data_IF_661897063066
#
_entry.id   IF_661897063066
#
_cell.length_a   1.000
_cell.length_b   1.000
_cell.length_c   1.000
_cell.angle_alpha   90.00
_cell.angle_beta   90.00
_cell.angle_gamma   90.00
#
_symmetry.space_group_name_H-M   'P 1'
#
loop_
_entity.id
_entity.type
_entity.pdbx_description
1 polymer ?
#
# COMPACT_ATOMS: atom_id res chain seq x y z
N UNK A 1 -17.08 46.07 62.53
CA UNK A 1 -16.09 45.12 62.17
C UNK A 1 -16.99 44.13 61.83
N UNK A 2 -16.66 44.27 60.27
CA UNK A 2 -17.40 43.52 59.37
C UNK A 2 -16.37 42.48 58.47
N UNK A 3 -16.16 41.08 58.71
CA UNK A 3 -15.22 40.27 58.00
C UNK A 3 -16.17 39.68 56.90
N UNK A 4 -15.57 40.11 55.57
CA UNK A 4 -16.02 39.12 54.15
C UNK A 4 -15.43 38.30 54.01
N UNK A 5 -15.97 36.75 54.56
CA UNK A 5 -14.83 35.87 53.88
C UNK A 5 -15.26 35.39 52.57
N UNK A 6 -14.08 35.51 51.21
CA UNK A 6 -14.05 35.60 50.59
C UNK A 6 -13.95 34.03 49.78
N UNK A 7 -14.82 33.31 49.87
CA UNK A 7 -14.97 31.96 49.54
C UNK A 7 -14.28 31.60 47.55
N UNK A 8 -12.67 31.41 47.90
CA UNK A 8 -11.98 31.37 46.38
C UNK A 8 -12.89 29.74 45.90
N UNK A 9 -13.82 29.98 45.01
CA UNK A 9 -14.33 28.42 44.42
C UNK A 9 -12.91 28.18 43.13
N UNK A 10 -11.93 27.21 43.64
CA UNK A 10 -11.22 26.52 42.34
C UNK A 10 -11.93 25.37 41.43
N UNK A 11 -12.26 26.31 40.47
CA UNK A 11 -12.71 25.38 39.16
C UNK A 11 -12.04 24.37 38.81
N UNK A 12 -12.18 23.13 39.30
CA UNK A 12 -11.14 22.01 38.48
C UNK A 12 -11.78 21.68 37.13
N UNK A 13 -11.18 22.44 36.14
CA UNK A 13 -11.14 21.38 34.85
C UNK A 13 -11.03 20.10 34.68
N UNK A 14 -11.98 19.50 34.84
CA UNK A 14 -11.40 18.14 34.49
C UNK A 14 -11.30 17.61 32.73
N UNK A 15 -9.82 18.04 32.44
CA UNK A 15 -9.87 17.59 30.93
C UNK A 15 -9.92 16.06 30.40
N UNK A 16 -11.44 16.19 29.90
CA UNK A 16 -11.58 14.65 29.34
C UNK A 16 -10.69 14.33 28.20
N UNK A 17 -9.12 13.85 28.31
CA UNK A 17 -8.84 13.16 27.63
C UNK A 17 -10.03 12.27 26.60
N UNK A 18 -10.24 13.09 25.40
CA UNK A 18 -10.90 12.30 23.92
C UNK A 18 -10.02 10.78 23.77
N UNK A 19 -10.37 10.49 24.02
CA UNK A 19 -9.71 8.26 24.08
C UNK A 19 -9.96 8.38 22.12
N UNK A 20 -9.63 9.42 21.78
CA UNK A 20 -9.46 9.30 19.88
C UNK A 20 -9.05 7.96 19.57
N UNK A 21 -10.18 6.93 19.53
CA UNK A 21 -9.11 6.08 18.22
C UNK A 21 -9.03 6.10 16.91
N UNK A 22 -7.87 5.86 16.65
CA UNK A 22 -7.40 5.96 15.64
C UNK A 22 -8.29 5.72 14.52
N UNK A 23 -8.13 7.05 13.30
CA UNK A 23 -8.94 6.31 12.37
C UNK A 23 -8.65 5.44 11.45
N UNK A 24 -9.36 4.36 11.04
CA UNK A 24 -9.03 2.80 10.23
C UNK A 24 -9.88 3.16 8.60
N UNK A 25 -8.94 2.27 8.08
CA UNK A 25 -9.76 2.21 6.62
C UNK A 25 -10.72 2.03 6.00
N UNK A 26 -11.48 2.59 5.59
CA UNK A 26 -12.81 2.04 4.86
C UNK A 26 -12.91 1.10 4.38
N UNK A 27 -11.81 0.98 3.03
CA UNK A 27 -12.10 0.06 2.09
C UNK A 27 -10.51 -0.53 2.03
N UNK A 28 -10.37 -1.79 1.80
CA UNK A 28 -9.38 -2.59 1.70
C UNK A 28 -8.58 -2.13 0.32
N UNK A 29 -7.03 -2.46 0.53
CA UNK A 29 -6.55 -1.80 -0.78
C UNK A 29 -6.03 -3.23 -1.35
N UNK A 30 -6.62 -3.08 -2.87
CA UNK A 30 -6.32 -4.50 -3.06
C UNK A 30 -4.78 -4.29 -4.84
N UNK A 31 -4.70 -5.09 -5.44
CA UNK A 31 -4.01 -4.98 -6.75
C UNK A 31 -4.64 -6.10 -7.65
N UNK A 32 -4.74 -6.03 -8.76
CA UNK A 32 -4.69 -6.78 -9.72
C UNK A 32 -3.94 -7.89 -10.24
N UNK A 33 -4.40 -9.00 -10.55
CA UNK A 33 -2.80 -10.24 -10.90
C UNK A 33 -3.17 -10.39 -12.24
N UNK A 34 -2.42 -10.79 -13.19
CA UNK A 34 -2.80 -11.32 -14.25
C UNK A 34 -3.83 -12.58 -14.74
N UNK A 35 -4.82 -12.50 -15.09
CA UNK A 35 -6.01 -13.19 -14.69
C UNK A 35 -7.25 -13.11 -14.50
N UNK A 36 -6.87 -11.57 -13.66
CA UNK A 36 -8.08 -10.89 -12.80
C UNK A 36 -8.33 -11.72 -11.77
N UNK A 37 -7.71 -11.94 -11.47
CA UNK A 37 -7.60 -12.07 -9.60
C UNK A 37 -7.20 -10.93 -8.87
N UNK A 38 -7.54 -11.16 -7.60
CA UNK A 38 -7.36 -9.40 -7.06
C UNK A 38 -6.26 -9.82 -5.42
N UNK A 39 -4.91 -9.32 -5.28
CA UNK A 39 -4.90 -10.00 -3.81
C UNK A 39 -4.36 -8.46 -2.72
N UNK A 40 -5.12 -8.73 -2.15
CA UNK A 40 -5.58 -7.19 -0.79
C UNK A 40 -3.97 -7.16 -0.04
N UNK A 41 -3.72 -6.08 -0.27
CA UNK A 41 -2.56 -5.47 0.65
C UNK A 41 -2.34 -4.96 1.91
N UNK A 42 -3.53 -4.50 2.01
CA UNK A 42 -4.08 -3.51 3.07
C UNK A 42 -5.52 -4.25 3.43
N UNK A 43 -6.16 -4.74 4.51
CA UNK A 43 -7.24 -4.75 5.05
C UNK A 43 -7.98 -4.08 5.36
N UNK A 44 -9.04 -3.57 4.91
CA UNK A 44 -9.96 -3.32 5.65
C UNK A 44 -10.67 -2.76 7.45
N UNK A 45 -10.61 -1.59 7.57
CA UNK A 45 -10.47 -1.70 8.94
C UNK A 45 -9.32 -1.23 9.95
N UNK A 46 -7.80 -1.65 8.65
CA UNK A 46 -6.74 -1.03 9.48
C UNK A 46 -6.58 -0.09 9.84
N UNK A 47 -6.04 0.34 11.04
CA UNK A 47 -5.37 2.05 11.52
C UNK A 47 -4.87 2.63 10.59
N UNK A 48 -5.29 3.71 10.36
CA UNK A 48 -4.36 4.50 9.23
C UNK A 48 -3.88 5.96 10.01
N UNK A 49 -2.35 6.55 9.47
CA UNK A 49 -1.80 5.88 8.87
C UNK A 49 -0.86 4.44 8.68
N UNK A 50 -0.88 3.95 7.16
CA UNK A 50 -0.79 2.22 7.11
C UNK A 50 0.04 2.66 5.70
N UNK A 51 1.17 1.12 5.92
CA UNK A 51 1.74 0.97 4.51
C UNK A 51 1.71 -0.25 4.12
N UNK A 52 1.89 -0.83 2.68
CA UNK A 52 2.49 -2.01 2.52
C UNK A 52 3.36 -2.32 1.63
N UNK A 53 4.56 -3.16 1.53
CA UNK A 53 5.37 -3.21 0.29
C UNK A 53 5.53 -4.33 0.00
N UNK A 54 5.19 -4.78 -1.47
CA UNK A 54 5.07 -5.84 -2.46
C UNK A 54 5.91 -5.92 -3.47
N UNK A 55 6.58 -6.72 -3.75
CA UNK A 55 7.41 -7.24 -4.48
C UNK A 55 6.93 -7.46 -6.37
N UNK A 56 6.86 -6.68 -7.28
CA UNK A 56 6.33 -7.50 -8.54
C UNK A 56 7.25 -7.25 -9.73
N UNK A 57 6.99 -8.35 -10.11
CA UNK A 57 8.05 -8.48 -11.71
C UNK A 57 7.57 -8.05 -12.87
N UNK A 58 8.15 -8.69 -14.19
CA UNK A 58 8.23 -8.06 -15.74
C UNK A 58 7.33 -9.56 -16.18
N UNK A 59 6.36 -9.34 -16.72
CA UNK A 59 5.60 -10.83 -17.62
C UNK A 59 6.35 -11.27 -18.67
N UNK A 60 7.20 -10.33 -19.31
CA UNK A 60 7.96 -10.70 -20.63
C UNK A 60 9.51 -9.76 -20.35
N UNK A 61 10.56 -10.51 -21.07
CA UNK A 61 11.78 -9.92 -21.05
C UNK A 61 12.31 -8.73 -21.98
N UNK A 62 13.19 -8.26 -21.01
CA UNK A 62 13.14 -6.91 -21.45
C UNK A 62 12.01 -5.47 -21.07
N UNK A 63 11.20 -6.45 -20.33
CA UNK A 63 9.90 -4.43 -20.26
C UNK A 63 11.04 -4.03 -19.05
N UNK A 64 10.76 -2.46 -19.54
CA UNK A 64 11.30 -1.31 -19.05
C UNK A 64 10.07 -0.48 -17.64
N UNK A 65 8.69 -1.09 -17.84
CA UNK A 65 7.77 -0.18 -17.29
C UNK A 65 7.21 -1.63 -16.53
N UNK A 66 6.59 -1.58 -15.24
CA UNK A 66 5.33 -2.15 -15.02
C UNK A 66 4.12 -0.97 -14.74
N UNK A 67 2.53 -2.01 -15.05
CA UNK A 67 1.92 -1.19 -14.98
C UNK A 67 0.70 -2.14 -13.77
N UNK A 68 0.05 -1.26 -13.06
CA UNK A 68 -0.42 -1.69 -11.60
C UNK A 68 -1.70 -1.16 -11.20
N UNK A 69 -2.47 -2.16 -11.44
CA UNK A 69 -3.87 -1.97 -11.60
C UNK A 69 -4.13 -1.74 -9.55
N UNK A 70 -4.68 -0.74 -9.13
CA UNK A 70 -4.42 -0.83 -7.53
C UNK A 70 -6.38 -1.24 -7.65
N UNK A 71 -7.15 -1.42 -6.26
CA UNK A 71 -8.13 -1.80 -6.27
C UNK A 71 -8.98 -1.44 -4.84
N UNK A 72 -10.41 -0.90 -4.57
CA UNK A 72 -10.43 -0.84 -3.45
C UNK A 72 -11.80 -1.53 -3.03
N UNK A 73 -12.02 -2.60 -1.66
CA UNK A 73 -12.64 -3.35 -1.51
C UNK A 73 -12.46 -4.76 -1.18
N UNK A 74 -13.62 -5.73 -0.93
CA UNK A 74 -12.87 -7.24 -0.25
C UNK A 74 -13.45 -7.88 -1.50
N UNK A 75 -12.35 -8.75 -1.57
CA UNK A 75 -12.81 -9.82 -2.58
C UNK A 75 -11.74 -10.35 -3.18
N UNK A 76 -11.76 -11.63 -4.66
CA UNK A 76 -10.67 -11.90 -4.94
C UNK A 76 -10.39 -11.81 -6.16
N UNK A 77 -11.62 -10.90 -7.26
CA UNK A 77 -12.01 -10.57 -8.65
C UNK A 77 -11.87 -9.19 -8.59
N UNK A 78 -11.00 -9.30 -9.28
CA UNK A 78 -10.80 -7.36 -9.53
C UNK A 78 -11.78 -6.61 -10.13
N UNK A 79 -12.54 -7.82 -11.12
CA UNK A 79 -12.90 -7.04 -11.86
C UNK A 79 -14.74 -7.12 -10.64
N UNK A 80 -15.03 -6.97 -10.09
CA UNK A 80 -15.79 -6.82 -8.61
C UNK A 80 -15.12 -5.74 -7.53
N UNK A 81 -14.14 -5.14 -7.91
CA UNK A 81 -13.80 -4.08 -6.86
C UNK A 81 -13.58 -2.78 -7.81
N UNK A 82 -13.71 -1.93 -6.61
CA UNK A 82 -13.93 0.04 -7.47
C UNK A 82 -12.00 -0.06 -7.88
N UNK A 83 -12.16 0.17 -8.97
CA UNK A 83 -10.78 1.04 -9.51
C UNK A 83 -10.10 2.10 -8.68
N UNK A 84 -9.03 2.18 -8.20
CA UNK A 84 -8.52 3.08 -7.58
C UNK A 84 -7.92 3.94 -9.04
N UNK A 85 -7.44 3.04 -9.79
CA UNK A 85 -7.02 3.80 -10.89
C UNK A 85 -5.47 2.80 -11.02
N UNK A 86 -4.87 3.33 -12.23
CA UNK A 86 -3.08 2.96 -12.86
C UNK A 86 -2.12 3.79 -12.46
N UNK A 87 -0.88 3.07 -11.49
CA UNK A 87 0.20 3.00 -11.63
C UNK A 87 1.06 2.36 -12.41
N UNK A 88 2.02 3.10 -12.91
CA UNK A 88 3.09 2.84 -13.78
C UNK A 88 4.32 3.28 -13.35
N UNK A 89 5.94 2.64 -13.03
CA UNK A 89 6.61 2.67 -12.82
C UNK A 89 7.63 2.41 -14.08
N UNK A 90 8.36 3.39 -14.23
CA UNK A 90 8.99 3.59 -15.62
C UNK A 90 10.71 3.10 -14.99
N UNK A 91 11.44 2.75 -16.19
CA UNK A 91 12.95 3.57 -16.38
C UNK A 91 13.47 1.97 -15.42
N UNK A 92 12.61 0.66 -15.38
CA UNK A 92 13.15 -0.82 -15.05
C UNK A 92 14.21 -0.85 -15.67
N UNK A 93 15.65 -1.82 -15.08
CA UNK A 93 16.61 -2.53 -15.87
C UNK A 93 16.20 -3.69 -16.29
N UNK A 94 16.38 -3.65 -17.57
CA UNK A 94 15.58 -4.50 -18.44
C UNK A 94 16.16 -6.07 -18.29
N UNK A 95 15.91 -7.20 -17.89
CA UNK A 95 16.20 -8.65 -17.45
C UNK A 95 15.10 -9.74 -17.84
N UNK A 96 15.26 -10.90 -17.75
CA UNK A 96 14.43 -11.78 -18.30
C UNK A 96 12.83 -11.79 -17.72
N UNK A 97 11.80 -12.28 -18.09
CA UNK A 97 10.35 -12.55 -17.34
C UNK A 97 10.56 -12.76 -15.78
N UNK A 98 10.28 -12.22 -15.23
CA UNK A 98 10.35 -12.77 -13.87
C UNK A 98 11.51 -12.65 -13.17
N UNK A 99 12.81 -12.30 -13.47
CA UNK A 99 13.60 -11.73 -13.00
C UNK A 99 13.72 -11.03 -11.77
N UNK A 100 13.47 -9.33 -12.78
CA UNK A 100 13.33 -8.18 -12.13
C UNK A 100 12.74 -8.43 -10.42
N UNK A 101 12.98 -7.49 -9.58
CA UNK A 101 12.20 -7.66 -8.04
C UNK A 101 12.18 -6.00 -8.30
N UNK A 102 11.27 -5.70 -8.09
CA UNK A 102 10.60 -4.17 -7.78
C UNK A 102 9.48 -4.37 -7.07
N UNK A 103 10.30 -3.20 -5.85
CA UNK A 103 9.63 -3.35 -4.74
C UNK A 103 8.80 -2.23 -4.63
N UNK A 104 7.40 -2.31 -4.80
CA UNK A 104 6.49 -0.95 -4.43
C UNK A 104 5.76 -0.90 -3.15
N UNK A 105 6.14 0.41 -2.83
CA UNK A 105 5.24 0.57 -1.36
C UNK A 105 3.79 1.69 -2.03
N UNK A 106 2.83 1.07 -0.96
CA UNK A 106 1.65 1.38 -0.89
C UNK A 106 1.34 2.09 0.23
N UNK A 107 1.11 3.55 0.09
CA UNK A 107 1.27 4.18 1.51
C UNK A 107 -0.18 4.87 1.40
N UNK A 108 -0.94 5.06 2.68
CA UNK A 108 -2.16 5.49 2.64
C UNK A 108 -2.46 6.32 3.99
N UNK A 109 -2.38 7.30 3.60
CA UNK A 109 -2.29 8.63 4.87
C UNK A 109 -3.19 8.51 5.58
N UNK A 110 -3.08 9.55 6.75
CA UNK A 110 -4.42 9.35 7.90
C UNK A 110 -6.43 9.89 7.48
N UNK A 111 -6.03 10.45 5.88
CA UNK A 111 -7.27 11.15 5.67
C UNK A 111 -7.96 9.52 4.48
N UNK A 112 -7.14 8.72 4.53
CA UNK A 112 -7.27 7.20 3.78
C UNK A 112 -6.86 7.53 2.03
N UNK A 113 -6.38 8.78 1.67
CA UNK A 113 -5.46 8.97 0.80
C UNK A 113 -4.43 7.79 0.18
N UNK A 114 -4.06 7.54 -0.67
CA UNK A 114 -3.02 6.69 -1.07
C UNK A 114 -2.13 7.38 -2.04
N UNK A 115 -0.87 6.60 -1.80
CA UNK A 115 0.38 7.37 -2.54
C UNK A 115 1.05 6.23 -2.89
N UNK A 116 1.72 6.03 -4.00
CA UNK A 116 2.61 4.61 -4.34
C UNK A 116 4.08 4.94 -4.92
N UNK A 117 5.25 4.48 -3.92
CA UNK A 117 6.28 4.69 -4.74
C UNK A 117 7.02 3.29 -4.93
N UNK A 118 8.52 3.57 -5.56
CA UNK A 118 8.72 2.03 -6.30
C UNK A 118 9.91 2.30 -6.47
N UNK A 119 10.61 0.95 -5.73
CA UNK A 119 12.63 0.67 -6.23
C UNK A 119 12.93 -0.64 -6.45
N UNK A 120 13.72 -0.12 -7.64
CA UNK A 120 14.57 -1.79 -7.82
C UNK A 120 15.80 -1.36 -7.25
N UNK A 121 16.27 -2.74 -6.58
CA UNK A 121 17.80 -2.65 -5.86
C UNK A 121 17.82 -1.22 -4.98
N UNK A 122 18.71 -0.52 -5.00
CA UNK A 122 18.75 0.73 -4.11
C UNK A 122 18.21 1.92 -4.90
N UNK A 123 17.83 1.81 -6.22
CA UNK A 123 17.22 2.57 -7.15
C UNK A 123 15.65 2.92 -6.99
N UNK A 124 15.70 4.69 -6.91
CA UNK A 124 13.69 4.91 -7.04
C UNK A 124 14.07 4.54 -8.03
N UNK A 125 12.25 4.58 -8.57
CA UNK A 125 12.04 4.35 -9.97
C UNK A 125 10.87 5.85 -9.85
N UNK A 126 10.52 6.34 -11.03
CA UNK A 126 9.63 6.71 -11.53
C UNK A 126 8.14 6.41 -11.62
N UNK A 127 7.30 7.13 -10.29
CA UNK A 127 5.99 6.28 -10.65
C UNK A 127 4.82 7.57 -11.21
N UNK A 128 4.11 7.41 -11.82
CA UNK A 128 3.37 7.91 -12.46
C UNK A 128 1.95 7.25 -12.10
N UNK A 129 0.42 8.49 -11.96
CA UNK A 129 -1.00 7.75 -12.38
C UNK A 129 -1.17 8.18 -13.65
N UNK A 130 -1.85 6.54 -14.00
CA UNK A 130 -2.57 6.89 -15.26
C UNK A 130 -3.67 6.61 -15.31
N UNK A 131 -4.99 7.09 -16.22
CA UNK A 131 -6.54 7.04 -15.85
C UNK A 131 -6.13 5.35 -16.76
N UNK A 132 -7.53 4.84 -16.03
CA UNK A 132 -7.62 3.26 -16.91
C UNK A 132 -8.22 2.98 -18.11
N UNK A 133 -8.58 4.24 -19.00
CA UNK A 133 -9.19 4.21 -20.43
C UNK A 133 -8.43 3.49 -21.41
N UNK A 134 -7.17 3.62 -21.47
CA UNK A 134 -6.24 3.26 -22.63
C UNK A 134 -6.37 1.61 -23.03
N UNK A 135 -6.80 1.02 -22.18
CA UNK A 135 -7.18 -0.62 -23.10
C UNK A 135 -5.57 -1.28 -22.85
N UNK A 136 -4.45 -0.80 -22.66
CA UNK A 136 -3.10 -0.90 -23.12
C UNK A 136 -2.57 -1.90 -21.95
N UNK A 137 -2.70 -1.13 -20.98
CA UNK A 137 -2.08 -1.51 -19.37
C UNK A 137 -2.26 -2.76 -19.22
N UNK A 138 -1.73 -3.61 -18.76
CA UNK A 138 -1.75 -5.26 -18.21
C UNK A 138 -1.11 -5.32 -16.88
N UNK A 139 -2.23 -5.38 -15.78
CA UNK A 139 -1.33 -5.50 -13.99
C UNK A 139 -0.05 -6.23 -14.15
N UNK A 140 1.15 -6.26 -13.89
CA UNK A 140 2.42 -6.75 -13.80
C UNK A 140 1.83 -7.89 -12.49
N UNK A 141 2.74 -8.81 -12.85
CA UNK A 141 2.34 -10.19 -11.55
C UNK A 141 3.07 -9.54 -10.10
N UNK A 142 2.90 -10.20 -8.78
CA UNK A 142 3.89 -10.10 -7.64
C UNK A 142 4.80 -10.98 -8.00
N UNK A 143 6.13 -10.82 -7.32
CA UNK A 143 7.01 -11.93 -7.55
C UNK A 143 7.12 -13.30 -6.83
N UNK A 144 6.78 -14.42 -7.02
CA UNK A 144 7.13 -14.81 -6.21
C UNK A 144 8.07 -15.11 -4.87
N UNK A 145 7.71 -15.75 -3.69
CA UNK A 145 8.77 -15.49 -2.86
C UNK A 145 10.25 -16.19 -3.16
N UNK A 146 11.40 -15.30 -2.56
CA UNK A 146 12.71 -16.04 -2.70
C UNK A 146 12.49 -17.21 -2.09
N UNK A 147 12.17 -18.22 -2.71
CA UNK A 147 12.56 -19.98 -1.39
C UNK A 147 14.17 -20.23 -1.60
N UNK A 148 15.13 -19.40 -1.70
CA UNK A 148 16.36 -19.77 -1.64
C UNK A 148 17.42 -19.35 -0.11
N UNK A 149 16.25 -18.91 0.80
CA UNK A 149 17.27 -19.18 2.24
C UNK A 149 16.99 -20.21 3.06
N UNK A 150 17.12 -21.23 2.65
CA UNK A 150 16.99 -22.29 3.45
C UNK A 150 17.45 -23.94 3.05
N UNK A 151 18.78 -23.80 2.47
CA UNK A 151 19.48 -24.68 2.77
C UNK A 151 20.57 -24.43 2.97
N UNK A 152 20.33 -24.22 4.55
CA UNK A 152 21.96 -24.55 5.57
C UNK A 152 21.79 -26.42 5.53
N UNK A 153 22.47 -26.61 4.74
CA UNK A 153 22.93 -28.40 4.73
C UNK A 153 23.99 -28.02 5.84
N UNK A 154 23.71 -28.57 7.21
CA UNK A 154 24.11 -29.58 8.05
C UNK A 154 25.30 -30.41 7.23
N UNK A 155 26.74 -30.38 7.61
CA UNK A 155 27.31 -30.98 7.08
C UNK A 155 27.56 -32.29 8.34
N UNK A 156 27.35 -33.71 8.01
CA UNK A 156 27.71 -33.86 9.05
C UNK A 156 29.52 -34.26 9.12
#
# INVERSE_FOLDING_TARGET
MRWALLLAGVLALAGCKRNSRPPALGEAVAVEQPGGSATQLIAQGSEIPTSATESFTTARDDERRLAIHVLRGTGRTAGKLNSEGWWVVDGLQPAKAGEPRVHVTFEVDAQGGLAVSARQDDRKLKVSRTDPDDGKLKPAPLSEPDDSEDADEDPE
#
